data_IF_354118235935
#
_entry.id   IF_354118235935
#
_cell.length_a   1.000
_cell.length_b   1.000
_cell.length_c   1.000
_cell.angle_alpha   90.00
_cell.angle_beta   90.00
_cell.angle_gamma   90.00
#
_symmetry.space_group_name_H-M   'P 1'
#
loop_
_entity.id
_entity.type
_entity.pdbx_description
1 polymer ?
#
# COMPACT_ATOMS: atom_id res chain seq x y z
N UNK A 1 0.84 -21.89 22.45
CA UNK A 1 0.84 -22.21 20.95
C UNK A 1 -1.13 -21.81 21.10
N UNK A 2 -1.82 -21.43 19.82
CA UNK A 2 -2.69 -21.48 19.72
C UNK A 2 -3.85 -23.05 19.12
N UNK A 3 -4.55 -23.08 19.71
CA UNK A 3 -5.56 -24.33 19.98
C UNK A 3 -6.39 -24.63 19.07
N UNK A 4 -6.52 -23.99 18.22
CA UNK A 4 -7.38 -24.46 17.54
C UNK A 4 -7.30 -25.98 16.42
N UNK A 5 -7.46 -26.53 16.34
CA UNK A 5 -7.24 -28.06 15.11
C UNK A 5 -6.55 -27.38 13.93
N UNK A 6 -7.46 -26.24 13.43
CA UNK A 6 -7.24 -25.65 12.13
C UNK A 6 -6.15 -24.63 12.17
N UNK A 7 -5.43 -24.37 12.96
CA UNK A 7 -3.81 -23.49 13.31
C UNK A 7 -3.51 -23.86 12.23
N UNK A 8 -2.60 -22.92 10.97
CA UNK A 8 -1.60 -23.02 10.44
C UNK A 8 -2.24 -23.63 8.97
N UNK A 9 -3.93 -24.47 9.12
CA UNK A 9 -4.21 -24.87 7.96
C UNK A 9 -4.69 -23.68 7.01
N UNK A 10 -4.25 -22.89 6.54
CA UNK A 10 -4.73 -21.44 5.42
C UNK A 10 -5.47 -22.36 4.26
N UNK A 11 -6.24 -21.16 3.98
CA UNK A 11 -7.14 -21.67 2.52
C UNK A 11 -5.67 -21.74 1.39
N UNK A 12 -5.78 -22.26 0.40
CA UNK A 12 -5.39 -21.99 -1.03
C UNK A 12 -5.66 -20.25 -1.34
N UNK A 13 -4.96 -19.78 -2.39
CA UNK A 13 -5.90 -18.95 -3.04
C UNK A 13 -7.19 -19.50 -3.95
N UNK A 14 -6.80 -20.18 -4.43
CA UNK A 14 -7.98 -21.11 -5.61
C UNK A 14 -9.24 -20.92 -4.15
N UNK A 15 -8.96 -21.63 -3.58
CA UNK A 15 -9.84 -22.43 -2.21
C UNK A 15 -10.67 -20.76 -1.38
N UNK A 16 -9.53 -19.71 -1.24
CA UNK A 16 -10.21 -18.38 -0.96
C UNK A 16 -11.16 -17.76 -2.01
N UNK A 17 -10.91 -17.89 -3.47
CA UNK A 17 -11.35 -17.13 -4.32
C UNK A 17 -12.61 -17.80 -4.68
N UNK A 18 -12.74 -19.16 -4.38
CA UNK A 18 -14.20 -19.76 -4.22
C UNK A 18 -15.03 -19.78 -3.26
N UNK A 19 -14.22 -18.70 -2.22
CA UNK A 19 -15.03 -18.67 -1.28
C UNK A 19 -16.02 -17.52 -1.07
N UNK A 20 -15.18 -16.18 -1.48
CA UNK A 20 -15.28 -14.77 -1.92
C UNK A 20 -16.31 -14.92 -3.31
N UNK A 21 -16.16 -15.75 -4.30
CA UNK A 21 -16.81 -15.54 -5.18
C UNK A 21 -18.50 -15.14 -5.57
N UNK A 22 -18.39 -13.89 -6.18
CA UNK A 22 -20.05 -13.84 -5.84
C UNK A 22 -20.84 -14.54 -6.40
N UNK A 23 -22.06 -14.88 -5.86
CA UNK A 23 -23.03 -15.62 -6.44
C UNK A 23 -23.43 -15.88 -8.35
N UNK A 24 -23.45 -16.37 -9.12
CA UNK A 24 -23.31 -17.04 -10.59
C UNK A 24 -24.57 -15.62 -10.71
N UNK A 25 -25.87 -15.58 -10.35
CA UNK A 25 -26.89 -14.68 -10.62
C UNK A 25 -26.35 -13.24 -10.52
N UNK A 26 -25.91 -12.79 -9.33
CA UNK A 26 -25.15 -11.53 -9.39
C UNK A 26 -24.55 -11.05 -10.22
N UNK A 27 -23.48 -12.07 -10.57
CA UNK A 27 -22.31 -11.54 -11.86
C UNK A 27 -23.24 -11.29 -12.90
N UNK A 28 -24.23 -12.07 -13.46
CA UNK A 28 -24.89 -12.44 -14.43
C UNK A 28 -25.60 -11.15 -14.66
N UNK A 29 -26.33 -10.88 -13.79
CA UNK A 29 -27.09 -9.39 -13.33
C UNK A 29 -26.36 -8.19 -13.91
N UNK A 30 -24.96 -8.35 -12.90
CA UNK A 30 -24.20 -7.23 -13.53
C UNK A 30 -23.76 -6.87 -14.78
N UNK A 31 -23.33 -8.06 -15.35
CA UNK A 31 -23.04 -8.55 -16.80
C UNK A 31 -23.88 -7.75 -18.19
N UNK A 32 -24.94 -8.00 -17.22
CA UNK A 32 -26.06 -7.83 -18.31
C UNK A 32 -26.38 -6.23 -18.36
N UNK A 33 -26.33 -5.54 -16.74
CA UNK A 33 -26.58 -4.36 -16.97
C UNK A 33 -24.92 -3.77 -17.82
N UNK A 34 -23.92 -3.95 -17.27
CA UNK A 34 -23.00 -3.17 -18.01
C UNK A 34 -22.81 -3.61 -19.37
N UNK A 35 -23.04 -4.54 -19.89
CA UNK A 35 -23.19 -4.78 -21.70
C UNK A 35 -24.73 -4.35 -22.23
N UNK A 36 -25.79 -3.84 -21.24
CA UNK A 36 -27.08 -3.01 -21.73
C UNK A 36 -25.86 -1.42 -21.96
N UNK A 37 -25.30 -1.22 -21.25
CA UNK A 37 -24.97 0.12 -20.82
C UNK A 37 -23.51 0.32 -21.77
N UNK A 38 -23.38 -0.62 -22.87
CA UNK A 38 -22.21 -1.09 -23.85
C UNK A 38 -20.69 -0.44 -22.40
N UNK A 39 -20.70 -1.02 -21.61
CA UNK A 39 -19.95 -1.06 -21.04
C UNK A 39 -18.74 -2.06 -20.77
N UNK A 40 -17.84 -2.77 -20.97
CA UNK A 40 -16.58 -3.54 -20.58
C UNK A 40 -16.10 -3.27 -19.51
N UNK A 41 -15.48 -3.83 -18.61
CA UNK A 41 -14.75 -4.10 -17.73
C UNK A 41 -13.28 -4.14 -17.71
N UNK A 42 -12.34 -3.15 -17.12
CA UNK A 42 -10.88 -3.24 -17.30
C UNK A 42 -10.42 -4.60 -16.28
N UNK A 43 -9.82 -5.53 -17.22
CA UNK A 43 -9.82 -7.09 -16.48
C UNK A 43 -8.36 -6.60 -15.71
N UNK A 44 -7.58 -6.09 -16.10
CA UNK A 44 -6.38 -5.69 -15.64
C UNK A 44 -6.78 -5.46 -14.03
N UNK A 45 -7.26 -4.57 -13.88
CA UNK A 45 -7.48 -3.75 -12.56
C UNK A 45 -8.94 -4.10 -11.78
N UNK A 46 -9.69 -5.13 -12.47
CA UNK A 46 -10.99 -5.92 -11.09
C UNK A 46 -10.13 -7.18 -10.84
N UNK A 47 -11.02 -7.27 -9.81
CA UNK A 47 -10.83 -8.36 -9.21
C UNK A 47 -10.51 -10.06 -9.98
N UNK A 48 -10.07 -10.81 -9.63
CA UNK A 48 -10.18 -12.68 -10.08
C UNK A 48 -11.52 -13.15 -9.74
N UNK A 49 -11.94 -12.73 -9.12
CA UNK A 49 -12.93 -12.91 -8.51
C UNK A 49 -14.45 -12.64 -9.20
N UNK A 50 -14.17 -11.22 -9.93
CA UNK A 50 -15.53 -10.51 -10.25
C UNK A 50 -16.16 -9.74 -8.77
N UNK A 51 -15.62 -9.62 -7.50
CA UNK A 51 -16.21 -8.91 -6.24
C UNK A 51 -16.04 -7.48 -6.61
N UNK A 52 -14.68 -7.47 -7.09
CA UNK A 52 -14.53 -6.15 -7.51
C UNK A 52 -14.48 -5.94 -9.11
N UNK A 53 -14.88 -4.78 -9.91
CA UNK A 53 -15.07 -4.60 -11.29
C UNK A 53 -14.71 -3.07 -11.87
N UNK A 54 -13.60 -2.78 -12.20
CA UNK A 54 -13.29 -1.51 -12.54
C UNK A 54 -13.88 -1.10 -13.76
N UNK A 55 -14.40 0.43 -13.97
CA UNK A 55 -14.64 0.49 -15.53
C UNK A 55 -14.17 1.88 -15.58
N UNK A 56 -13.80 2.56 -17.32
CA UNK A 56 -13.40 3.45 -17.68
C UNK A 56 -14.14 4.13 -18.01
N UNK A 57 -14.98 5.15 -17.65
CA UNK A 57 -15.93 6.30 -18.19
C UNK A 57 -15.67 7.66 -18.22
N UNK A 58 -16.43 8.31 -19.31
CA UNK A 58 -16.52 9.32 -19.25
C UNK A 58 -17.18 9.91 -17.72
N UNK A 59 -16.83 11.54 -17.32
CA UNK A 59 -18.15 11.84 -16.41
C UNK A 59 -19.86 11.71 -16.85
N UNK A 60 -19.79 12.00 -18.10
CA UNK A 60 -21.27 12.09 -18.79
C UNK A 60 -21.35 10.40 -18.48
N UNK A 61 -20.64 9.54 -18.78
CA UNK A 61 -21.41 8.36 -19.10
C UNK A 61 -21.68 7.47 -17.63
N UNK A 62 -20.75 8.48 -16.82
CA UNK A 62 -20.68 7.91 -15.41
C UNK A 62 -22.15 8.70 -14.39
N UNK A 63 -22.31 9.65 -14.72
CA UNK A 63 -23.73 10.09 -14.58
C UNK A 63 -25.44 9.57 -15.35
N UNK A 64 -24.68 9.21 -16.58
CA UNK A 64 -25.87 8.36 -17.11
C UNK A 64 -26.20 7.03 -16.17
N UNK A 65 -25.24 6.14 -16.19
CA UNK A 65 -25.14 4.99 -15.56
C UNK A 65 -25.56 4.94 -14.43
N UNK A 66 -25.22 6.36 -13.39
CA UNK A 66 -25.49 6.27 -11.47
C UNK A 66 -26.74 6.62 -11.38
N UNK A 67 -27.17 7.62 -12.32
CA UNK A 67 -27.94 8.93 -12.82
C UNK A 67 -27.43 10.00 -11.24
N UNK A 68 -26.24 10.06 -11.33
CA UNK A 68 -25.93 11.40 -10.65
C UNK A 68 -25.38 12.30 -11.32
N UNK A 69 -25.15 13.19 -10.55
CA UNK A 69 -24.54 14.80 -11.39
C UNK A 69 -22.92 14.68 -11.03
N UNK A 70 -21.88 14.83 -11.25
CA UNK A 70 -20.63 15.12 -11.00
C UNK A 70 -20.02 16.65 -10.84
N UNK A 71 -19.28 17.06 -9.71
CA UNK A 71 -19.00 18.10 -10.26
C UNK A 71 -17.34 18.10 -9.18
N UNK A 72 -16.34 19.03 -10.17
CA UNK A 72 -15.36 19.46 -9.66
C UNK A 72 -15.00 19.84 -8.29
N UNK A 73 -14.98 19.44 -7.35
CA UNK A 73 -14.76 20.06 -5.58
C UNK A 73 -13.08 20.54 -5.84
N UNK A 74 -13.15 21.88 -4.89
CA UNK A 74 -11.82 22.30 -4.79
C UNK A 74 -11.46 22.13 -3.60
N UNK A 75 -10.47 21.69 -3.41
CA UNK A 75 -9.84 21.12 -1.48
C UNK A 75 -9.43 22.67 -1.18
N UNK A 76 -9.71 23.50 -0.10
CA UNK A 76 -9.59 25.26 0.01
C UNK A 76 -7.85 25.06 0.47
N UNK A 77 -7.77 24.50 0.91
CA UNK A 77 -6.53 24.43 1.91
C UNK A 77 -5.00 24.03 1.23
N UNK A 78 -5.50 22.88 0.11
CA UNK A 78 -4.20 21.90 -0.84
C UNK A 78 -4.45 22.66 -2.16
N UNK A 79 -5.65 23.41 -2.81
CA UNK A 79 -5.92 23.48 -3.91
C UNK A 79 -5.84 22.04 -4.94
N UNK A 80 -6.28 20.95 -4.21
CA UNK A 80 -6.31 19.93 -4.49
C UNK A 80 -7.70 19.33 -5.44
N UNK A 81 -7.57 19.33 -6.64
CA UNK A 81 -9.28 19.24 -6.82
C UNK A 81 -9.81 17.88 -7.28
N UNK A 82 -10.91 17.25 -7.07
CA UNK A 82 -11.80 15.85 -7.19
C UNK A 82 -12.85 15.81 -8.03
N UNK A 83 -12.92 15.34 -8.45
CA UNK A 83 -14.29 14.75 -9.46
C UNK A 83 -15.24 14.14 -8.46
N UNK A 84 -16.25 14.52 -7.63
CA UNK A 84 -17.58 13.67 -6.92
C UNK A 84 -19.13 13.90 -7.34
N UNK A 85 -19.82 13.29 -6.41
CA UNK A 85 -21.44 13.18 -6.61
C UNK A 85 -21.56 13.35 -5.26
N UNK A 86 -22.52 14.19 -4.56
CA UNK A 86 -23.08 14.02 -3.04
C UNK A 86 -24.26 12.60 -3.05
N UNK A 87 -24.39 12.11 -4.35
CA UNK A 87 -25.13 10.91 -4.37
C UNK A 87 -25.18 10.32 -5.51
N UNK A 88 -25.91 9.30 -5.88
CA UNK A 88 -25.76 7.99 -6.95
C UNK A 88 -27.22 7.40 -6.91
N UNK A 89 -27.98 6.88 -7.75
CA UNK A 89 -28.67 6.56 -7.76
C UNK A 89 -28.64 5.08 -9.03
N UNK A 90 -29.07 3.43 -8.32
CA UNK A 90 -28.81 2.32 -9.49
C UNK A 90 -30.67 2.17 -9.73
N UNK A 91 -30.65 1.59 -10.67
CA UNK A 91 -31.58 0.61 -11.18
C UNK A 91 -32.00 -0.42 -10.13
N UNK A 92 -33.22 -0.68 -9.45
CA UNK A 92 -33.43 -1.43 -8.65
C UNK A 92 -33.13 -3.19 -8.70
N UNK A 93 -33.23 -3.51 -10.28
CA UNK A 93 -32.86 -5.00 -10.76
C UNK A 93 -31.23 -5.05 -10.57
N UNK A 94 -29.82 -3.90 -10.08
CA UNK A 94 -28.89 -4.13 -10.35
C UNK A 94 -28.39 -3.88 -8.40
N UNK A 95 -29.22 -3.67 -7.76
CA UNK A 95 -29.59 -2.74 -6.36
C UNK A 95 -28.31 -3.78 -5.24
N UNK A 96 -29.24 -5.39 -5.23
CA UNK A 96 -28.64 -6.09 -4.64
C UNK A 96 -27.32 -6.66 -5.18
N UNK A 97 -26.88 -6.39 -6.24
CA UNK A 97 -25.94 -6.58 -6.82
C UNK A 97 -24.44 -5.81 -6.74
N UNK A 98 -24.93 -4.40 -6.21
CA UNK A 98 -23.83 -3.63 -6.01
C UNK A 98 -23.83 -3.40 -4.33
N UNK A 99 -22.52 -3.53 -3.65
CA UNK A 99 -22.65 -2.95 -2.36
C UNK A 99 -22.14 -1.98 -2.33
N UNK A 100 -21.36 -0.99 -3.03
CA UNK A 100 -20.61 0.60 -3.06
C UNK A 100 -20.29 0.69 -4.69
N UNK A 101 -20.57 1.83 -5.49
CA UNK A 101 -19.66 1.97 -6.21
C UNK A 101 -18.29 3.70 -5.85
N UNK A 102 -17.39 3.37 -6.67
CA UNK A 102 -16.29 4.30 -5.79
C UNK A 102 -15.30 4.64 -7.44
N UNK A 103 -14.94 5.85 -7.13
CA UNK A 103 -14.94 7.04 -5.95
C UNK A 103 -16.48 7.85 -6.69
N UNK A 104 -17.41 7.53 -5.89
CA UNK A 104 -18.72 8.48 -6.27
C UNK A 104 -19.04 9.18 -4.90
N UNK A 105 -19.17 9.31 -3.84
CA UNK A 105 -19.76 10.16 -2.91
C UNK A 105 -18.67 10.01 -1.62
N UNK A 106 -17.04 9.57 -1.78
CA UNK A 106 -16.34 9.78 -0.65
C UNK A 106 -15.59 10.98 -0.72
N UNK A 107 -14.95 11.89 0.62
CA UNK A 107 -14.23 12.53 -0.05
C UNK A 107 -13.47 13.04 0.90
N UNK A 108 -12.39 12.76 0.66
CA UNK A 108 -11.08 12.18 1.39
C UNK A 108 -11.07 13.75 2.52
N UNK A 109 -10.81 13.74 4.07
CA UNK A 109 -11.11 14.71 4.79
C UNK A 109 -9.61 15.53 4.63
N UNK A 110 -8.14 15.06 4.06
CA UNK A 110 -7.37 15.95 4.07
C UNK A 110 -6.48 15.48 2.84
N UNK A 111 -6.08 16.51 1.93
CA UNK A 111 -5.07 15.60 1.17
C UNK A 111 -4.06 15.08 1.92
N UNK A 112 -3.52 14.02 1.28
CA UNK A 112 -2.57 12.95 1.55
C UNK A 112 -1.66 14.22 2.05
N UNK A 113 -1.33 15.05 2.54
CA UNK A 113 -0.21 15.93 2.76
C UNK A 113 1.70 14.73 3.23
N UNK A 114 1.72 14.04 2.50
CA UNK A 114 3.27 13.28 3.10
C UNK A 114 4.01 15.05 2.81
N UNK A 115 4.26 15.08 4.13
CA UNK A 115 5.48 15.98 4.64
C UNK A 115 5.47 15.33 6.14
N UNK A 116 6.56 13.76 6.20
CA UNK A 116 6.67 14.21 7.45
C UNK A 116 7.36 15.73 7.80
N UNK A 117 7.54 16.26 8.56
CA UNK A 117 7.96 17.11 9.26
C UNK A 117 9.58 16.90 9.25
N UNK A 118 10.51 17.13 8.51
CA UNK A 118 11.81 17.08 8.03
C UNK A 118 12.95 17.35 9.65
N UNK A 119 13.21 16.72 10.12
CA UNK A 119 14.24 17.12 11.39
C UNK A 119 14.78 18.29 10.86
N UNK A 120 14.35 19.44 11.82
CA UNK A 120 14.91 20.97 11.91
C UNK A 120 16.89 20.20 11.83
N UNK A 121 17.71 21.33 10.58
CA UNK A 121 19.09 21.50 10.85
C UNK A 121 19.58 21.14 11.94
N UNK A 122 18.24 21.57 13.09
CA UNK A 122 19.06 21.95 14.25
C UNK A 122 19.21 20.12 14.84
N UNK A 123 18.48 19.35 14.45
CA UNK A 123 18.28 18.11 14.41
C UNK A 123 19.53 16.89 13.88
N UNK A 124 19.43 17.51 12.85
CA UNK A 124 20.90 17.53 12.04
C UNK A 124 22.16 17.40 12.53
N UNK A 125 22.54 18.39 12.90
CA UNK A 125 23.29 19.53 13.66
C UNK A 125 23.76 18.71 15.43
N UNK A 126 22.31 18.11 15.98
CA UNK A 126 22.61 17.37 16.99
C UNK A 126 23.44 16.29 16.99
N UNK A 127 23.11 15.46 15.89
CA UNK A 127 23.79 14.00 15.52
C UNK A 127 25.05 14.04 15.40
N UNK A 128 25.63 15.57 14.40
CA UNK A 128 26.63 15.74 14.17
C UNK A 128 27.43 16.43 15.00
N UNK A 129 26.67 16.60 16.18
CA UNK A 129 27.51 17.72 17.25
C UNK A 129 28.09 16.73 18.46
N UNK A 130 27.58 15.31 18.69
CA UNK A 130 27.76 14.54 19.60
C UNK A 130 28.53 13.60 19.44
N UNK A 131 30.55 13.84 19.87
CA UNK A 131 31.17 13.29 20.57
C UNK A 131 30.37 11.98 21.06
N UNK A 132 30.24 11.36 19.71
CA UNK A 132 29.87 9.79 20.32
C UNK A 132 30.84 9.40 21.34
N UNK A 133 31.50 9.31 22.50
CA UNK A 133 32.08 8.36 23.34
C UNK A 133 31.91 6.90 22.81
N UNK A 134 32.67 6.22 21.90
CA UNK A 134 32.90 5.00 21.67
C UNK A 134 32.93 3.91 23.28
N UNK A 135 31.52 3.72 23.02
CA UNK A 135 30.95 3.00 24.16
C UNK A 135 31.20 1.66 24.26
N UNK A 136 31.88 1.24 24.68
CA UNK A 136 32.57 -0.33 24.43
C UNK A 136 31.22 -1.62 24.26
N UNK A 137 31.31 -2.19 22.91
CA UNK A 137 30.28 -3.37 22.54
C UNK A 137 29.36 -3.84 23.39
N UNK A 138 29.54 -4.13 24.62
CA UNK A 138 28.77 -4.71 25.68
C UNK A 138 28.06 -4.23 26.04
N UNK A 139 27.81 -2.33 26.21
CA UNK A 139 27.10 -2.08 27.60
C UNK A 139 26.08 -0.77 26.10
N UNK A 140 25.29 -1.78 25.10
CA UNK A 140 24.63 -0.61 24.60
C UNK A 140 22.99 -0.96 25.00
N UNK A 141 22.97 0.14 25.94
CA UNK A 141 21.57 0.57 26.19
C UNK A 141 20.89 0.86 25.28
N UNK A 142 19.52 0.57 24.17
CA UNK A 142 18.83 1.09 23.31
C UNK A 142 18.06 2.67 24.31
N UNK A 143 18.26 2.77 25.41
CA UNK A 143 17.83 4.04 26.20
C UNK A 143 18.32 4.79 26.10
N UNK A 144 19.59 4.97 25.54
CA UNK A 144 20.65 5.92 25.67
C UNK A 144 21.05 6.74 24.50
N UNK A 145 20.05 6.61 23.66
CA UNK A 145 20.36 7.05 22.11
C UNK A 145 19.15 8.28 21.65
N UNK A 146 19.19 9.06 20.96
CA UNK A 146 18.53 9.86 19.82
C UNK A 146 17.91 9.26 18.92
N UNK A 147 18.33 8.53 18.55
CA UNK A 147 18.40 7.59 17.88
C UNK A 147 18.20 6.12 17.84
N UNK A 148 17.19 5.78 16.78
CA UNK A 148 16.83 4.02 17.34
C UNK A 148 17.74 3.56 15.85
N UNK A 149 18.40 2.83 16.00
CA UNK A 149 19.48 1.49 15.09
C UNK A 149 18.46 0.38 14.73
N UNK A 150 18.91 -0.23 13.79
CA UNK A 150 18.46 -1.48 13.35
C UNK A 150 19.09 -2.41 14.15
N UNK A 151 20.29 -2.10 14.54
CA UNK A 151 20.69 -3.16 15.35
C UNK A 151 19.72 -3.22 17.01
N UNK A 152 19.53 -1.97 17.34
CA UNK A 152 18.79 -1.72 18.48
C UNK A 152 17.62 -2.47 18.96
N UNK A 153 17.01 -1.97 17.55
CA UNK A 153 15.46 -2.58 17.60
C UNK A 153 15.60 -4.32 17.40
N UNK A 154 16.91 -5.11 16.73
CA UNK A 154 17.01 -6.55 16.71
C UNK A 154 17.23 -7.11 18.27
N UNK A 155 18.62 -5.91 18.99
CA UNK A 155 18.54 -6.63 20.75
C UNK A 155 17.06 -5.99 21.12
N UNK A 156 16.47 -5.24 20.95
CA UNK A 156 15.14 -4.86 22.04
C UNK A 156 14.36 -5.92 21.75
N UNK A 157 13.94 -6.86 20.90
CA UNK A 157 12.92 -7.69 19.79
C UNK A 157 13.69 -8.95 20.30
N UNK A 158 14.68 -8.92 20.71
CA UNK A 158 15.54 -10.48 20.32
C UNK A 158 15.69 -10.78 19.15
N UNK A 159 16.02 -10.06 18.14
CA UNK A 159 15.56 -10.97 16.35
C UNK A 159 17.10 -10.76 16.32
N UNK A 160 17.38 -12.76 16.17
CA UNK A 160 18.72 -12.63 16.08
C UNK A 160 19.78 -11.87 15.05
N UNK A 161 21.04 -12.27 14.82
CA UNK A 161 21.58 -11.14 14.04
C UNK A 161 22.02 -11.88 12.75
N UNK A 162 22.16 -13.36 12.94
CA UNK A 162 22.16 -14.53 11.79
C UNK A 162 20.88 -14.52 11.32
N UNK A 163 20.00 -14.16 10.61
CA UNK A 163 18.77 -14.50 10.67
C UNK A 163 19.51 -14.88 8.41
N UNK A 164 19.37 -16.10 8.97
CA UNK A 164 19.75 -16.81 7.34
C UNK A 164 19.69 -16.55 6.36
N UNK A 165 19.65 -17.27 4.71
CA UNK A 165 19.39 -17.26 3.81
C UNK A 165 17.90 -17.52 4.29
N UNK A 166 16.15 -17.47 3.56
CA UNK A 166 15.14 -17.51 4.07
C UNK A 166 14.96 -18.83 3.80
N UNK A 167 14.05 -19.39 3.68
CA UNK A 167 13.36 -20.36 3.13
C UNK A 167 13.07 -19.74 1.42
N UNK A 168 13.18 -20.16 0.30
CA UNK A 168 12.99 -20.11 -0.95
C UNK A 168 11.83 -19.22 -1.14
N UNK A 169 10.99 -19.49 -0.47
CA UNK A 169 9.49 -18.99 -0.28
C UNK A 169 8.85 -18.35 -0.05
N UNK A 170 9.92 -17.14 1.21
CA UNK A 170 9.09 -16.34 2.00
C UNK A 170 9.29 -15.02 1.75
N UNK A 171 8.19 -14.11 1.18
CA UNK A 171 8.07 -13.15 0.28
C UNK A 171 7.45 -11.63 1.15
N UNK A 172 7.71 -10.89 1.16
CA UNK A 172 7.37 -9.74 1.88
C UNK A 172 6.96 -8.01 0.61
N UNK A 173 5.86 -7.82 0.69
CA UNK A 173 5.46 -7.19 -0.11
C UNK A 173 5.35 -5.69 0.25
N UNK A 174 5.89 -4.54 0.25
CA UNK A 174 5.95 -3.05 0.61
C UNK A 174 4.89 -1.97 -0.21
N UNK A 175 4.11 -1.86 0.18
CA UNK A 175 2.76 -0.86 -0.25
C UNK A 175 3.33 0.56 -0.14
N UNK A 176 3.62 1.20 -1.77
CA UNK A 176 4.10 2.80 -1.33
C UNK A 176 2.86 3.54 -2.04
N UNK A 177 2.17 4.56 -2.11
CA UNK A 177 1.21 5.14 -2.71
C UNK A 177 1.58 6.51 -2.38
N UNK A 178 1.18 7.53 -3.40
CA UNK A 178 1.52 8.90 -4.09
C UNK A 178 2.56 9.21 -4.88
N UNK A 179 2.95 8.32 -5.38
CA UNK A 179 4.39 8.58 -6.30
C UNK A 179 5.62 9.19 -5.73
N UNK A 180 5.46 8.64 -4.40
CA UNK A 180 7.07 8.35 -3.89
C UNK A 180 7.64 7.22 -4.15
N UNK A 181 9.34 7.44 -4.25
CA UNK A 181 9.74 6.44 -4.42
C UNK A 181 10.56 5.63 -3.31
N UNK A 182 10.93 4.37 -3.76
CA UNK A 182 12.06 3.58 -2.72
C UNK A 182 13.64 3.90 -3.85
N UNK A 183 14.44 4.78 -2.93
CA UNK A 183 15.97 5.39 -3.49
C UNK A 183 16.58 3.95 -2.90
N UNK A 184 17.53 3.71 -4.11
CA UNK A 184 18.28 2.78 -4.40
C UNK A 184 19.51 2.98 -3.57
N UNK A 185 19.99 4.00 -4.03
CA UNK A 185 21.07 4.85 -3.09
C UNK A 185 21.45 4.83 -1.79
N UNK A 186 19.59 5.45 -1.46
CA UNK A 186 19.78 5.84 0.31
C UNK A 186 19.62 4.51 0.71
N UNK A 187 19.29 3.21 0.03
CA UNK A 187 18.78 1.69 0.95
C UNK A 187 20.70 1.20 0.71
N UNK A 188 21.26 1.09 -0.29
CA UNK A 188 22.21 1.05 0.07
C UNK A 188 23.79 1.23 0.90
N UNK A 189 23.22 2.93 0.91
CA UNK A 189 23.92 3.96 1.82
C UNK A 189 23.73 3.23 3.59
N UNK A 190 22.32 2.97 4.00
CA UNK A 190 21.81 2.29 5.01
C UNK A 190 22.62 1.11 5.25
N UNK A 191 21.81 0.19 4.37
CA UNK A 191 22.74 -1.02 4.26
C UNK A 191 24.01 -1.13 4.82
N UNK A 192 24.78 -0.55 4.17
CA UNK A 192 26.73 -0.28 4.19
C UNK A 192 26.30 0.30 5.89
N UNK A 193 26.23 0.90 6.29
CA UNK A 193 26.31 1.34 7.63
C UNK A 193 25.28 0.23 9.28
N UNK A 194 24.09 0.22 8.51
CA UNK A 194 23.19 -0.72 9.30
C UNK A 194 23.59 -2.18 9.49
N UNK A 195 24.12 -2.81 8.77
CA UNK A 195 23.69 -4.45 8.28
C UNK A 195 25.52 -4.22 7.24
N UNK A 196 26.61 -3.84 8.04
CA UNK A 196 27.54 -4.42 6.65
C UNK A 196 27.87 -5.67 6.68
N UNK A 197 27.63 -6.33 7.73
CA UNK A 197 27.59 -8.08 7.11
C UNK A 197 26.92 -8.72 5.96
N UNK A 198 26.04 -7.75 6.04
CA UNK A 198 25.33 -8.41 4.44
C UNK A 198 25.31 -7.55 3.11
N UNK A 199 25.83 -8.65 2.02
CA UNK A 199 26.79 -8.05 0.76
C UNK A 199 25.34 -7.68 -0.19
N UNK A 200 25.73 -6.33 -0.32
CA UNK A 200 24.41 -5.79 -1.03
C UNK A 200 23.55 -7.06 -2.48
N UNK A 201 24.61 -7.33 -2.86
CA UNK A 201 24.29 -8.32 -4.11
C UNK A 201 23.19 -9.30 -2.90
N UNK A 202 23.15 -9.79 -2.01
CA UNK A 202 22.38 -10.54 -1.41
C UNK A 202 20.49 -9.99 -1.01
N UNK A 203 20.56 -8.80 -1.54
CA UNK A 203 19.30 -7.67 -1.51
C UNK A 203 18.49 -7.66 -2.60
N UNK A 204 17.40 -9.06 -2.67
CA UNK A 204 16.40 -8.78 -3.68
C UNK A 204 15.20 -7.87 -3.49
N UNK A 205 14.85 -7.20 -4.35
CA UNK A 205 13.89 -5.93 -4.58
C UNK A 205 13.49 -5.96 -5.97
N UNK A 206 12.03 -6.33 -5.70
CA UNK A 206 11.42 -5.99 -7.03
C UNK A 206 10.63 -4.80 -7.16
N UNK A 207 9.99 -4.12 -7.99
CA UNK A 207 8.77 -3.74 -8.01
C UNK A 207 7.65 -3.75 -9.03
N UNK A 208 6.99 -3.87 -8.78
CA UNK A 208 5.18 -4.19 -9.54
C UNK A 208 4.39 -2.99 -9.19
N UNK A 209 4.28 -2.38 -10.52
CA UNK A 209 3.74 -1.22 -10.94
C UNK A 209 1.97 -1.91 -10.73
N UNK A 210 0.95 -0.43 -10.04
CA UNK A 210 -0.34 -0.53 -9.80
C UNK A 210 -0.46 0.99 -10.18
N UNK A 211 -1.82 1.11 -11.62
CA UNK A 211 -2.18 1.89 -11.64
C UNK A 211 -1.39 3.67 -12.32
N UNK A 212 0.04 2.83 -13.16
CA UNK A 212 0.60 3.54 -13.60
C UNK A 212 1.75 3.80 -12.62
N UNK A 213 1.55 3.00 -11.16
CA UNK A 213 2.62 4.12 -10.64
C UNK A 213 4.17 3.34 -10.91
N UNK A 214 4.81 4.07 -9.98
CA UNK A 214 6.39 3.84 -10.79
C UNK A 214 7.37 3.75 -9.54
N UNK A 215 8.42 3.72 -9.56
CA UNK A 215 9.37 4.17 -8.99
C UNK A 215 10.69 4.67 -9.41
N UNK A 216 9.92 5.95 -9.95
CA UNK A 216 10.54 7.05 -10.60
C UNK A 216 11.86 7.53 -9.34
N UNK A 217 13.08 7.08 -9.13
CA UNK A 217 14.38 7.98 -8.14
C UNK A 217 14.65 9.01 -8.75
N UNK A 218 14.35 9.90 -7.47
CA UNK A 218 14.94 11.24 -7.52
C UNK A 218 16.09 11.94 -6.57
N UNK A 219 16.90 12.20 -6.75
CA UNK A 219 17.94 12.64 -5.49
C UNK A 219 17.21 13.88 -5.33
N UNK A 220 16.43 14.45 -5.56
CA UNK A 220 15.86 15.69 -5.64
C UNK A 220 14.11 15.48 -4.22
N UNK A 221 14.09 14.39 -4.73
CA UNK A 221 12.29 14.17 -4.77
C UNK A 221 12.36 13.77 -2.54
N UNK A 222 11.69 14.16 -2.35
CA UNK A 222 11.30 13.74 -0.95
C UNK A 222 10.73 12.36 -0.44
N UNK A 223 11.72 11.59 -0.35
CA UNK A 223 10.99 9.88 -0.20
C UNK A 223 11.19 9.31 1.42
N UNK A 224 10.93 10.20 2.53
CA UNK A 224 11.09 9.78 3.49
C UNK A 224 10.25 8.19 4.35
N UNK A 225 8.76 8.59 3.53
CA UNK A 225 8.31 7.11 4.16
C UNK A 225 8.53 6.16 3.02
N UNK A 226 8.73 6.10 1.85
CA UNK A 226 8.95 4.48 1.48
C UNK A 226 10.87 4.17 1.37
N UNK A 227 11.44 5.22 1.89
CA UNK A 227 13.05 4.86 2.20
C UNK A 227 12.96 4.40 3.73
N UNK A 228 11.89 4.95 4.19
CA UNK A 228 12.26 4.58 6.29
C UNK A 228 11.57 3.36 6.20
N UNK A 229 10.64 2.76 5.35
CA UNK A 229 9.80 1.47 5.61
C UNK A 229 10.58 0.79 4.90
N UNK A 230 11.26 0.64 3.93
CA UNK A 230 12.05 -0.42 3.12
C UNK A 230 13.18 -0.63 3.37
N UNK A 231 14.24 0.59 4.03
CA UNK A 231 15.12 0.49 4.95
C UNK A 231 15.40 -0.18 6.10
N UNK A 232 13.90 0.01 7.18
CA UNK A 232 13.62 -1.08 8.44
C UNK A 232 13.28 -2.43 7.61
N UNK A 233 12.77 -2.77 6.71
CA UNK A 233 12.10 -3.83 6.64
C UNK A 233 13.63 -5.08 6.59
N UNK A 234 14.03 -4.32 5.22
CA UNK A 234 15.26 -5.12 4.58
C UNK A 234 16.32 -4.85 5.85
N UNK A 235 16.45 -4.15 6.64
CA UNK A 235 17.47 -3.88 7.83
C UNK A 235 17.61 -4.80 8.52
N UNK A 236 16.13 -4.99 8.99
CA UNK A 236 15.86 -6.32 10.08
C UNK A 236 15.65 -7.72 8.92
N UNK A 237 15.23 -7.54 7.84
CA UNK A 237 14.98 -9.49 7.59
C UNK A 237 15.76 -9.18 6.34
N UNK A 238 16.94 -8.69 5.90
CA UNK A 238 17.48 -9.04 4.81
C UNK A 238 17.53 -9.77 3.63
N UNK A 239 17.52 -11.39 3.96
CA UNK A 239 17.06 -12.73 3.11
C UNK A 239 16.37 -12.47 2.55
N UNK A 240 15.13 -11.85 2.94
CA UNK A 240 13.34 -12.10 2.17
C UNK A 240 13.33 -11.47 1.28
N UNK A 241 12.84 -11.97 0.22
CA UNK A 241 12.69 -11.31 -1.35
C UNK A 241 11.35 -10.27 -0.97
N UNK A 242 11.81 -8.76 -1.25
CA UNK A 242 10.98 -7.36 -0.99
C UNK A 242 10.35 -7.30 -2.55
N UNK A 243 9.56 -7.26 -2.49
CA UNK A 243 8.68 -6.51 -3.79
C UNK A 243 7.55 -5.16 -3.28
N UNK A 244 8.22 -4.35 -3.93
CA UNK A 244 7.73 -3.16 -3.73
C UNK A 244 6.41 -2.93 -4.46
N UNK A 245 5.25 -2.44 -3.89
CA UNK A 245 4.05 -2.03 -4.69
C UNK A 245 3.97 -1.11 -4.98
N UNK A 246 3.98 -0.42 -6.04
CA UNK A 246 3.86 1.22 -6.30
C UNK A 246 2.84 1.47 -7.39
N UNK A 247 1.86 2.18 -6.01
CA UNK A 247 0.60 2.50 -6.35
C UNK A 247 0.58 3.87 -7.32
N UNK A 248 -0.11 4.48 -8.47
CA UNK A 248 0.32 5.27 -9.01
C UNK A 248 -0.74 6.68 -8.88
N UNK A 249 -0.62 7.38 -9.44
CA UNK A 249 -0.94 8.77 -9.32
C UNK A 249 -2.16 8.69 -10.65
N UNK A 250 -2.42 8.36 -11.35
CA UNK A 250 -3.12 8.65 -12.54
C UNK A 250 -4.38 8.68 -12.30
N UNK A 251 -4.99 8.12 -10.89
CA UNK A 251 -6.28 8.55 -10.39
C UNK A 251 -5.68 9.31 -9.11
N UNK A 252 -6.05 10.94 -9.05
CA UNK A 252 -5.44 12.11 -8.30
C UNK A 252 -6.58 11.78 -7.16
N UNK A 253 -7.58 10.81 -6.59
CA UNK A 253 -9.15 10.54 -5.73
C UNK A 253 -8.30 9.98 -4.79
N UNK A 254 -8.30 10.42 -3.77
CA UNK A 254 -8.31 9.65 -2.77
C UNK A 254 -8.48 8.30 -2.64
N UNK A 255 -8.14 7.38 -1.84
CA UNK A 255 -8.64 6.01 -1.64
C UNK A 255 -8.55 5.33 -2.84
N UNK A 256 -8.48 5.43 -3.53
CA UNK A 256 -8.25 4.61 -4.87
C UNK A 256 -6.94 3.79 -5.29
N UNK A 257 -6.13 4.41 -5.13
CA UNK A 257 -4.63 4.16 -5.10
C UNK A 257 -4.78 2.57 -4.49
N UNK A 258 -5.11 3.26 -2.48
CA UNK A 258 -5.00 1.65 -1.98
C UNK A 258 -6.05 0.57 -2.06
N UNK A 259 -7.19 0.56 -2.62
CA UNK A 259 -8.11 -0.23 -3.24
C UNK A 259 -7.59 -1.22 -4.16
N UNK A 260 -7.06 -0.43 -4.97
CA UNK A 260 -6.28 -0.78 -6.39
C UNK A 260 -4.91 -1.82 -5.78
N UNK A 261 -4.06 -1.27 -4.95
CA UNK A 261 -2.79 -1.86 -4.45
C UNK A 261 -3.18 -3.23 -3.92
N UNK A 262 -4.31 -3.13 -2.68
CA UNK A 262 -4.89 -4.40 -2.13
C UNK A 262 -5.50 -5.05 -3.34
N UNK A 263 -6.15 -4.58 -4.15
CA UNK A 263 -6.91 -6.09 -5.31
C UNK A 263 -5.82 -6.36 -6.05
N UNK A 264 -4.92 -5.99 -6.30
CA UNK A 264 -3.85 -6.18 -7.27
C UNK A 264 -3.19 -7.59 -6.39
N UNK A 265 -2.90 -6.88 -5.01
CA UNK A 265 -1.75 -7.85 -4.45
C UNK A 265 -2.73 -9.29 -4.27
N UNK A 266 -4.19 -9.26 -4.11
CA UNK A 266 -4.66 -10.42 -4.19
C UNK A 266 -5.13 -11.12 -5.50
N UNK A 267 -4.61 -10.16 -6.41
CA UNK A 267 -4.41 -11.06 -7.66
C UNK A 267 -3.38 -11.89 -8.51
N UNK A 268 -1.97 -11.66 -7.38
CA UNK A 268 -0.64 -12.13 -7.58
C UNK A 268 -0.89 -13.73 -7.61
N UNK A 269 -0.23 -14.25 -8.05
CA UNK A 269 -0.08 -15.93 -8.19
C UNK A 269 0.63 -16.59 -7.08
N UNK A 270 1.55 -15.62 -6.75
CA UNK A 270 2.57 -15.64 -6.16
C UNK A 270 2.11 -14.26 -4.68
N UNK A 271 1.66 -14.75 -3.95
CA UNK A 271 1.43 -13.57 -2.75
C UNK A 271 2.27 -13.64 -1.97
N UNK A 272 2.66 -12.56 -1.22
CA UNK A 272 3.36 -12.58 -0.28
C UNK A 272 3.01 -13.00 0.92
N UNK A 273 3.67 -13.12 1.65
CA UNK A 273 3.46 -13.96 3.28
C UNK A 273 3.27 -13.08 4.52
N UNK A 274 3.80 -11.63 3.84
CA UNK A 274 3.89 -10.60 4.59
C UNK A 274 3.61 -8.99 3.93
N UNK A 275 2.79 -8.11 4.02
CA UNK A 275 2.00 -7.25 3.31
C UNK A 275 2.70 -5.88 4.78
N UNK A 276 3.41 -4.97 4.78
CA UNK A 276 3.83 -3.49 5.35
C UNK A 276 2.99 -2.66 4.38
N UNK A 277 2.26 -2.43 5.33
CA UNK A 277 1.52 -0.58 4.83
C UNK A 277 1.69 0.51 5.65
N UNK A 278 1.57 1.07 5.39
CA UNK A 278 2.14 2.06 5.93
C UNK A 278 1.26 3.61 6.00
N UNK A 279 0.14 3.10 4.67
CA UNK A 279 -0.80 4.58 4.74
C UNK A 279 -2.16 4.04 5.30
N UNK A 280 -2.82 5.63 5.80
CA UNK A 280 -4.14 5.08 6.27
C UNK A 280 -4.94 6.28 6.49
N UNK A 281 -6.09 6.13 6.07
CA UNK A 281 -7.04 7.85 6.61
C UNK A 281 -8.32 7.31 7.09
N UNK A 282 -8.72 8.53 7.99
CA UNK A 282 -9.36 8.70 9.08
C UNK A 282 -10.79 7.72 8.81
N UNK A 283 -11.57 7.08 9.71
CA UNK A 283 -12.43 5.80 9.10
C UNK A 283 -13.64 6.64 9.25
N UNK A 284 -13.68 7.59 9.89
CA UNK A 284 -15.07 8.32 9.90
C UNK A 284 -15.08 9.33 8.71
N UNK A 285 -14.48 9.38 7.71
CA UNK A 285 -14.27 9.91 6.30
C UNK A 285 -14.32 8.93 5.56
N UNK A 286 -14.36 7.76 5.27
CA UNK A 286 -14.92 6.94 4.71
C UNK A 286 -16.36 6.17 5.20
N UNK A 287 -17.44 6.26 3.37
CA UNK A 287 -18.18 5.54 3.82
C UNK A 287 -18.28 4.09 4.45
N UNK A 288 -19.69 3.80 5.46
CA UNK A 288 -19.99 2.96 5.96
C UNK A 288 -19.22 1.56 5.42
N UNK A 289 -19.79 1.32 3.76
CA UNK A 289 -19.71 0.67 2.96
C UNK A 289 -18.13 0.13 2.61
N UNK A 290 -16.84 1.34 2.36
CA UNK A 290 -15.80 1.24 2.00
C UNK A 290 -15.11 0.73 3.28
N UNK A 291 -15.50 1.20 4.48
CA UNK A 291 -14.94 0.85 5.65
C UNK A 291 -14.96 -0.87 6.09
N UNK A 292 -16.10 -1.70 5.47
CA UNK A 292 -16.75 -2.73 5.73
C UNK A 292 -16.38 -3.60 4.65
#
# INVERSE_FOLDING_TARGET
MPNSTKYGQYLTKEEVEEHVRPNPNTTKVLDQWLTSNGLVPEPETSSPTGSHVNLKLTVEQAGKLLNATFHLYNHTSSNQSIIRTDQYSVPESIKDAIRMVHPTTFFPPKPIANSPQHPTASFLAAITSNTVNLIRRDDIHCGDFQLISVKCIMELYGIPSDIGVPATQDRTAIVILGGEAVQGTDLASFMKQSRPDIPLSEIQLDVLSVDQGDNVQSSAAVNDEPNSVTQLVIGVMPSTKTTIIAGGQTDPQPGSNFLDAITFISGLENMPNVVSLSHGIEESSISIEMAQ
#
